data_IF_420415256710
#
_entry.id   IF_420415256710
#
_cell.length_a   1.000
_cell.length_b   1.000
_cell.length_c   1.000
_cell.angle_alpha   90.00
_cell.angle_beta   90.00
_cell.angle_gamma   90.00
#
_symmetry.space_group_name_H-M   'P 1'
#
loop_
_entity.id
_entity.type
_entity.pdbx_description
1 polymer ?
#
# COMPACT_ATOMS: atom_id res chain seq x y z
N UNK A 1 9.25 9.77 -2.44
CA UNK A 1 9.37 10.56 -0.94
C UNK A 1 10.98 10.75 -0.28
N UNK A 2 11.47 10.28 0.11
CA UNK A 2 12.99 11.03 0.54
C UNK A 2 13.26 11.84 -0.08
N UNK A 3 14.07 11.31 -1.80
CA UNK A 3 14.52 11.69 -2.48
C UNK A 3 13.87 13.25 -2.79
N UNK A 4 12.71 13.37 -3.15
CA UNK A 4 11.72 14.58 -3.94
C UNK A 4 11.70 15.56 -2.35
N UNK A 5 11.44 15.51 -1.42
CA UNK A 5 11.41 16.20 -0.29
C UNK A 5 12.81 16.83 0.07
N UNK A 6 14.30 16.14 0.10
CA UNK A 6 15.51 17.09 0.35
C UNK A 6 15.51 17.64 -1.26
N UNK A 7 15.03 17.55 -2.11
CA UNK A 7 15.21 18.66 -3.35
C UNK A 7 13.93 18.84 -4.08
N UNK A 8 13.36 19.96 -2.69
CA UNK A 8 12.10 20.34 -2.68
C UNK A 8 12.17 21.48 -3.80
N UNK A 9 10.96 21.35 -4.99
CA UNK A 9 11.11 22.44 -6.30
C UNK A 9 11.94 22.04 -7.57
N UNK A 10 12.51 20.91 -7.23
CA UNK A 10 13.06 20.03 -8.42
C UNK A 10 11.92 19.30 -9.47
N UNK A 11 12.66 19.16 -10.50
CA UNK A 11 11.70 18.41 -11.41
C UNK A 11 11.17 17.25 -10.62
N UNK A 12 11.88 16.43 -10.21
CA UNK A 12 11.90 15.00 -9.62
C UNK A 12 11.09 15.23 -8.39
N UNK A 13 10.98 16.05 -7.69
CA UNK A 13 9.72 16.42 -6.76
C UNK A 13 7.82 17.33 -7.74
N UNK A 14 8.24 17.60 -8.47
CA UNK A 14 7.24 18.11 -9.54
C UNK A 14 6.54 16.72 -9.98
N UNK A 15 7.30 15.96 -10.68
CA UNK A 15 6.94 14.69 -11.38
C UNK A 15 6.66 13.78 -9.85
N UNK A 16 6.96 13.66 -8.84
CA UNK A 16 6.26 12.83 -7.84
C UNK A 16 5.10 13.66 -7.30
N UNK A 17 4.66 14.84 -7.23
CA UNK A 17 3.69 15.04 -7.03
C UNK A 17 2.43 15.35 -8.51
N UNK A 18 2.90 15.37 -9.46
CA UNK A 18 2.05 14.67 -10.42
C UNK A 18 1.57 13.49 -10.83
N UNK A 19 2.23 12.50 -10.76
CA UNK A 19 2.32 11.37 -10.58
C UNK A 19 1.52 10.88 -8.97
N UNK A 20 1.74 11.38 -8.07
CA UNK A 20 0.64 11.34 -6.87
C UNK A 20 -0.83 11.42 -7.56
N UNK A 21 -1.07 12.88 -8.34
CA UNK A 21 -1.95 13.39 -8.22
C UNK A 21 -2.98 12.50 -9.47
N UNK A 22 -2.30 11.80 -10.53
CA UNK A 22 -2.59 11.16 -11.64
C UNK A 22 -2.97 9.81 -10.77
N UNK A 23 -2.19 9.24 -10.58
CA UNK A 23 -2.14 7.89 -9.44
C UNK A 23 -3.87 7.85 -9.05
N UNK A 24 -3.61 8.62 -7.86
CA UNK A 24 -5.31 9.04 -7.00
C UNK A 24 -6.46 9.19 -8.00
N UNK A 25 -6.66 9.57 -8.89
CA UNK A 25 -7.61 9.90 -9.68
C UNK A 25 -8.15 8.57 -10.10
N UNK A 26 -7.05 7.70 -10.69
CA UNK A 26 -7.74 6.32 -11.31
C UNK A 26 -8.11 5.79 -10.31
N UNK A 27 -10.01 5.00 -10.87
CA UNK A 27 -10.34 4.43 -9.98
C UNK A 27 -9.86 3.11 -10.29
N UNK A 28 -9.78 1.92 -9.33
CA UNK A 28 -8.96 0.65 -9.74
C UNK A 28 -9.32 -0.38 -10.35
N UNK A 29 -10.78 -0.47 -10.21
CA UNK A 29 -11.62 -1.33 -10.90
C UNK A 29 -11.00 -1.36 -13.03
N UNK A 30 -11.02 0.14 -12.70
CA UNK A 30 -10.88 0.65 -14.59
C UNK A 30 -9.11 0.71 -15.02
N UNK A 31 -8.29 1.06 -14.04
CA UNK A 31 -7.20 0.22 -14.21
C UNK A 31 -7.07 -1.02 -14.32
N UNK A 32 -7.46 -1.74 -13.25
CA UNK A 32 -7.56 -3.36 -13.62
C UNK A 32 -7.81 -3.78 -15.13
N UNK A 33 -8.75 -3.61 -15.65
CA UNK A 33 -9.54 -3.32 -16.82
C UNK A 33 -8.32 -3.32 -17.91
N UNK A 34 -7.43 -1.93 -17.72
CA UNK A 34 -6.73 -1.21 -18.93
C UNK A 34 -5.24 -2.54 -18.74
N UNK A 35 -4.69 -3.13 -17.50
CA UNK A 35 -3.88 -3.83 -17.43
C UNK A 35 -4.30 -5.03 -18.00
N UNK A 36 -5.26 -5.66 -17.53
CA UNK A 36 -6.04 -6.91 -18.71
C UNK A 36 -5.83 -6.87 -19.84
N UNK A 37 -6.95 -6.04 -20.37
CA UNK A 37 -6.76 -5.58 -21.61
C UNK A 37 -5.16 -5.56 -22.63
N UNK A 38 -4.42 -4.86 -21.75
CA UNK A 38 -2.60 -5.11 -22.39
C UNK A 38 -1.76 -6.38 -22.21
N UNK A 39 -1.61 -6.66 -20.56
CA UNK A 39 -0.99 -7.63 -20.35
C UNK A 39 -1.69 -9.08 -20.80
N UNK A 40 -3.01 -9.46 -20.50
CA UNK A 40 -3.73 -10.52 -20.79
C UNK A 40 -4.11 -10.62 -22.39
N UNK A 41 -4.57 -9.81 -22.75
CA UNK A 41 -5.25 -9.54 -24.11
C UNK A 41 -4.65 -9.26 -25.38
N UNK A 42 -3.75 -8.26 -25.06
CA UNK A 42 -2.32 -7.79 -26.27
C UNK A 42 -1.15 -8.55 -26.42
N UNK A 43 -0.97 -8.52 -25.07
CA UNK A 43 0.40 -9.48 -24.61
C UNK A 43 0.52 -10.56 -24.33
N UNK A 44 -0.61 -11.30 -24.32
CA UNK A 44 -0.75 -12.62 -23.33
C UNK A 44 0.35 -13.06 -22.68
N UNK A 45 1.18 -12.35 -21.45
CA UNK A 45 1.63 -12.08 -20.27
C UNK A 45 1.35 -12.88 -19.43
N UNK A 46 0.16 -12.41 -18.92
CA UNK A 46 -0.39 -12.50 -17.50
C UNK A 46 -1.72 -13.02 -17.71
N UNK A 47 -2.04 -13.77 -16.41
CA UNK A 47 -3.52 -14.47 -17.19
C UNK A 47 -4.60 -13.69 -16.64
N UNK A 48 -5.87 -13.54 -16.97
CA UNK A 48 -6.90 -12.88 -16.48
C UNK A 48 -7.27 -12.71 -14.93
N UNK A 49 -7.08 -13.87 -14.27
CA UNK A 49 -7.53 -13.78 -12.86
C UNK A 49 -7.59 -15.38 -12.08
N UNK A 50 -8.27 -15.30 -11.14
CA UNK A 50 -8.17 -16.24 -10.65
C UNK A 50 -7.12 -16.69 -9.61
N UNK A 51 -7.04 -17.66 -8.63
CA UNK A 51 -5.70 -18.10 -8.24
C UNK A 51 -5.20 -19.03 -8.84
N UNK A 52 -5.31 -19.75 -9.70
CA UNK A 52 -4.44 -20.55 -10.35
C UNK A 52 -5.58 -20.97 -11.67
N UNK A 53 -4.04 -21.52 -12.50
CA UNK A 53 -4.74 -22.13 -13.97
C UNK A 53 -5.58 -23.15 -14.09
N UNK A 54 -6.42 -23.75 -15.07
CA UNK A 54 -7.78 -24.68 -14.92
C UNK A 54 -7.08 -25.63 -16.36
N UNK A 55 -6.35 -26.83 -16.28
CA UNK A 55 -6.38 -27.52 -15.00
C UNK A 55 -5.01 -27.05 -13.77
N UNK A 56 -5.55 -26.70 -12.46
CA UNK A 56 -4.01 -26.63 -11.54
C UNK A 56 -2.84 -27.78 -11.51
N UNK A 57 -1.59 -26.67 -11.56
CA UNK A 57 -0.42 -27.72 -11.90
C UNK A 57 -0.77 -28.76 -10.73
N UNK A 58 -0.05 -29.60 -10.81
CA UNK A 58 0.36 -30.76 -9.84
C UNK A 58 1.13 -31.00 -9.03
N UNK A 59 2.27 -30.41 -9.32
CA UNK A 59 3.50 -30.20 -8.24
C UNK A 59 3.20 -29.45 -7.08
N UNK A 60 3.80 -29.56 -5.88
CA UNK A 60 4.30 -27.98 -5.01
C UNK A 60 4.16 -26.49 -5.19
N UNK A 61 5.10 -26.50 -6.14
CA UNK A 61 5.99 -25.83 -6.34
C UNK A 61 5.64 -25.10 -7.17
N UNK A 62 5.12 -25.68 -8.23
CA UNK A 62 4.16 -25.16 -9.59
C UNK A 62 3.50 -24.74 -9.15
N UNK A 63 2.17 -24.87 -8.42
CA UNK A 63 1.04 -24.38 -7.47
C UNK A 63 1.64 -22.93 -6.63
N UNK A 64 2.81 -22.67 -6.50
CA UNK A 64 3.13 -21.52 -5.40
C UNK A 64 3.25 -20.52 -7.05
N UNK A 65 4.37 -21.04 -7.53
CA UNK A 65 4.42 -19.93 -8.78
C UNK A 65 2.81 -19.37 -9.81
N UNK A 66 2.82 -20.69 -9.99
CA UNK A 66 0.94 -20.41 -10.50
C UNK A 66 0.48 -19.54 -9.83
N UNK A 67 0.01 -19.53 -8.91
CA UNK A 67 -0.44 -18.44 -7.82
C UNK A 67 0.15 -17.06 -7.77
N UNK A 68 1.12 -16.50 -7.52
CA UNK A 68 2.32 -15.79 -7.59
C UNK A 68 1.81 -15.08 -8.89
N UNK A 69 1.81 -15.54 -10.41
CA UNK A 69 1.92 -15.44 -11.89
C UNK A 69 0.06 -14.72 -12.02
N UNK A 70 -0.70 -15.40 -10.73
CA UNK A 70 -2.38 -14.87 -10.88
C UNK A 70 -2.26 -13.54 -9.85
N UNK A 71 -1.43 -13.35 -9.36
CA UNK A 71 -1.30 -12.34 -8.22
C UNK A 71 -0.94 -11.49 -8.58
N UNK A 72 0.02 -11.16 -9.53
CA UNK A 72 0.62 -9.98 -10.16
C UNK A 72 -0.32 -8.69 -10.66
N UNK A 73 -1.37 -9.28 -11.59
CA UNK A 73 -2.12 -8.26 -12.02
C UNK A 73 -3.02 -7.80 -11.39
N UNK A 74 -3.83 -7.87 -10.47
CA UNK A 74 -4.39 -7.49 -9.05
C UNK A 74 -3.96 -6.97 -8.01
N UNK A 75 -2.31 -6.81 -8.12
CA UNK A 75 -1.34 -6.31 -7.22
C UNK A 75 -0.89 -5.09 -8.28
N UNK A 76 -0.20 -5.69 -9.10
CA UNK A 76 0.56 -3.83 -10.03
C UNK A 76 -1.12 -3.14 -10.24
N UNK A 77 -2.21 -3.45 -10.01
CA UNK A 77 -3.51 -2.48 -10.20
C UNK A 77 -3.59 -1.85 -8.56
N UNK A 78 -3.52 -2.44 -7.38
CA UNK A 78 -3.85 -1.70 -6.51
C UNK A 78 -2.04 -0.92 -5.76
N UNK A 79 -0.87 -1.66 -6.76
CA UNK A 79 0.05 -0.72 -6.78
C UNK A 79 0.17 0.80 -7.14
N UNK A 80 -0.22 0.64 -8.54
CA UNK A 80 -0.15 2.08 -9.36
C UNK A 80 -1.45 3.17 -9.05
N UNK A 81 -2.37 2.64 -8.33
CA UNK A 81 -3.15 3.62 -7.74
C UNK A 81 -2.68 4.46 -6.45
N UNK A 82 -2.46 3.10 -5.74
CA UNK A 82 -1.45 3.58 -4.16
C UNK A 82 -0.45 4.63 -4.62
N UNK A 83 0.98 4.07 -5.51
CA UNK A 83 1.79 4.25 -4.94
C UNK A 83 2.16 6.19 -5.12
N UNK A 84 1.71 6.90 -5.60
CA UNK A 84 1.69 8.63 -6.16
C UNK A 84 1.12 8.86 -4.85
N UNK A 85 -0.17 8.58 -3.51
CA UNK A 85 -0.32 8.80 -2.90
C UNK A 85 0.55 8.89 -1.66
N UNK A 86 1.02 7.49 -1.39
CA UNK A 86 1.79 7.24 -0.81
C UNK A 86 3.24 7.87 -1.13
N UNK A 87 4.02 7.94 -2.24
CA UNK A 87 4.93 8.55 -2.11
C UNK A 87 4.10 10.49 -1.88
N UNK A 88 3.53 11.22 -2.17
CA UNK A 88 3.29 12.48 -1.47
C UNK A 88 2.97 12.06 -0.02
N UNK A 89 2.65 11.86 0.49
CA UNK A 89 2.73 11.62 1.85
C UNK A 89 3.50 11.22 2.31
N UNK A 90 4.59 10.82 2.09
CA UNK A 90 5.74 10.51 2.26
C UNK A 90 6.98 12.02 2.35
N UNK A 91 6.61 12.72 1.23
CA UNK A 91 7.07 13.54 1.02
C UNK A 91 6.95 14.08 1.70
N UNK A 92 5.12 14.37 2.32
CA UNK A 92 5.11 16.01 3.27
C UNK A 92 5.32 15.47 4.55
N UNK A 93 5.39 14.09 4.78
CA UNK A 93 6.27 13.99 6.61
C UNK A 93 7.87 14.88 6.64
N UNK A 94 8.61 13.92 5.21
CA UNK A 94 10.20 14.66 5.12
C UNK A 94 9.91 15.68 5.10
N UNK A 95 9.10 16.95 4.26
CA UNK A 95 9.56 17.96 4.47
C UNK A 95 8.95 18.78 5.66
N UNK A 96 8.11 18.32 6.33
CA UNK A 96 7.86 19.03 7.64
C UNK A 96 9.11 19.06 8.59
N UNK A 97 9.55 17.29 8.79
CA UNK A 97 10.52 17.38 9.61
C UNK A 97 11.87 18.18 9.10
N UNK A 98 12.15 18.46 8.35
CA UNK A 98 13.08 19.18 7.36
C UNK A 98 12.75 20.30 7.90
N UNK A 99 11.78 21.05 8.27
CA UNK A 99 11.44 22.26 8.87
C UNK A 99 11.60 22.93 10.03
N UNK A 100 12.12 21.69 10.95
CA UNK A 100 12.12 21.60 12.73
C UNK A 100 13.25 22.59 12.87
N UNK A 101 13.20 22.92 13.43
CA UNK A 101 14.60 23.81 14.38
C UNK A 101 15.50 22.62 14.86
N UNK A 102 15.26 21.45 15.56
CA UNK A 102 16.35 20.60 15.46
C UNK A 102 17.43 20.70 14.73
N UNK A 103 16.51 20.43 13.41
CA UNK A 103 17.04 20.21 12.01
C UNK A 103 17.93 21.57 11.37
N UNK A 104 17.23 22.65 11.53
CA UNK A 104 18.32 23.97 11.26
C UNK A 104 19.29 24.08 12.33
N UNK A 105 19.34 24.24 13.68
CA UNK A 105 20.23 23.92 14.29
C UNK A 105 21.36 23.02 13.98
N UNK A 106 21.19 21.34 13.86
CA UNK A 106 21.95 20.44 12.72
C UNK A 106 22.82 21.22 11.90
N UNK A 107 21.91 21.85 10.87
CA UNK A 107 22.71 22.06 9.38
C UNK A 107 24.01 23.50 9.81
N UNK A 108 23.57 24.62 11.00
CA UNK A 108 24.13 25.46 10.80
C UNK A 108 25.29 25.00 11.91
N UNK A 109 25.49 23.79 12.36
CA UNK A 109 26.20 23.49 13.06
C UNK A 109 27.58 22.84 12.02
N UNK A 110 27.38 22.77 10.58
CA UNK A 110 28.04 22.11 9.73
C UNK A 110 28.01 20.62 9.39
N UNK A 111 27.14 20.03 10.07
CA UNK A 111 27.03 18.38 10.43
C UNK A 111 26.67 17.75 8.56
N UNK A 112 27.63 16.73 8.47
CA UNK A 112 27.64 15.95 7.15
C UNK A 112 26.11 15.99 6.84
N UNK A 113 26.05 16.12 5.80
CA UNK A 113 24.62 15.52 4.73
C UNK A 113 24.04 14.35 5.16
N UNK A 114 25.23 13.28 5.38
CA UNK A 114 24.59 11.60 5.17
C UNK A 114 24.18 11.68 6.31
N UNK A 115 24.69 11.97 7.82
CA UNK A 115 24.25 12.11 8.97
C UNK A 115 23.01 13.07 9.04
N UNK A 116 23.17 14.17 8.89
CA UNK A 116 21.53 14.48 8.95
C UNK A 116 21.06 14.41 8.31
N UNK A 117 20.44 13.70 6.91
CA UNK A 117 19.36 13.08 6.45
C UNK A 117 19.13 11.73 7.27
N UNK A 118 20.11 10.92 7.82
CA UNK A 118 19.79 9.75 8.21
C UNK A 118 19.52 9.85 9.83
N UNK A 119 20.00 10.66 10.23
CA UNK A 119 19.85 10.47 11.84
C UNK A 119 18.92 11.83 12.39
N UNK A 120 18.76 12.73 11.73
CA UNK A 120 17.99 14.24 11.88
C UNK A 120 16.84 14.35 10.86
N UNK A 121 16.16 13.60 9.60
CA UNK A 121 15.39 13.88 9.26
C UNK A 121 15.02 12.37 9.07
N UNK A 122 15.36 11.10 8.40
CA UNK A 122 14.79 9.62 8.28
C UNK A 122 14.37 9.33 9.58
N UNK A 123 14.93 8.97 10.67
CA UNK A 123 14.56 8.53 12.10
C UNK A 123 13.64 9.06 12.59
N UNK A 124 12.78 10.68 12.72
CA UNK A 124 12.26 11.34 13.06
C UNK A 124 10.72 11.20 12.15
N UNK A 125 11.32 10.80 10.57
CA UNK A 125 9.85 10.16 9.78
C UNK A 125 9.21 9.14 9.82
N UNK A 126 10.30 8.15 10.47
CA UNK A 126 10.34 6.87 10.43
C UNK A 126 8.75 6.10 10.74
N UNK A 127 9.05 6.97 12.34
CA UNK A 127 7.26 6.42 13.38
C UNK A 127 6.08 6.60 12.58
N UNK A 128 5.65 7.70 11.84
CA UNK A 128 4.60 8.33 11.16
C UNK A 128 4.20 7.07 9.85
N UNK A 129 5.62 6.75 8.82
CA UNK A 129 5.85 6.01 7.88
C UNK A 129 5.07 5.01 8.27
N UNK A 130 6.16 4.45 9.49
CA UNK A 130 5.44 2.57 9.87
C UNK A 130 3.90 2.83 10.10
N UNK A 131 3.62 3.58 10.82
CA UNK A 131 2.17 3.62 11.00
C UNK A 131 1.23 3.40 10.10
N UNK A 132 1.19 4.52 8.53
CA UNK A 132 0.70 4.32 7.53
C UNK A 132 0.55 2.80 6.90
N UNK A 133 2.50 2.22 7.01
CA UNK A 133 2.66 0.94 5.87
C UNK A 133 1.93 0.06 7.01
N UNK A 134 1.58 -0.38 8.13
CA UNK A 134 0.82 -1.06 8.84
C UNK A 134 -0.98 -0.64 8.58
N UNK A 135 -1.20 0.34 8.70
CA UNK A 135 -2.43 0.36 8.41
C UNK A 135 -3.21 -0.15 6.67
N UNK A 136 -1.89 -0.06 5.82
CA UNK A 136 -2.00 -0.49 4.91
C UNK A 136 -2.49 -1.66 4.48
N UNK A 137 -1.47 -2.33 5.14
CA UNK A 137 -1.66 -3.95 5.61
C UNK A 137 -2.77 -4.61 6.09
N UNK A 138 -2.93 -4.07 7.23
CA UNK A 138 -4.36 -3.96 7.90
C UNK A 138 -5.89 -3.83 7.52
N UNK A 139 -5.79 -2.65 6.37
CA UNK A 139 -6.51 -2.14 5.38
C UNK A 139 -6.83 -3.28 4.00
N UNK A 140 -5.58 -3.55 3.71
CA UNK A 140 -5.80 -4.75 2.90
C UNK A 140 -6.07 -6.12 3.02
N UNK A 141 -6.45 -6.54 4.05
CA UNK A 141 -6.92 -7.20 4.61
C UNK A 141 -8.01 -7.29 5.13
N UNK A 142 -8.33 -6.43 4.72
CA UNK A 142 -10.16 -5.68 4.16
C UNK A 142 -10.67 -5.86 3.48
N UNK A 143 -9.96 -6.74 2.29
CA UNK A 143 -10.36 -7.14 0.97
C UNK A 143 -10.86 -5.83 0.17
N UNK A 144 -10.32 -6.34 -1.60
CA UNK A 144 -10.46 -5.08 -2.49
C UNK A 144 -11.56 -5.60 -3.45
N UNK A 145 -13.21 -5.36 -2.87
CA UNK A 145 -13.96 -5.85 -3.82
C UNK A 145 -13.70 -5.59 -4.78
N UNK A 146 -13.72 -4.40 -5.42
CA UNK A 146 -13.90 -3.76 -6.81
C UNK A 146 -12.88 -4.98 -7.95
N UNK A 147 -11.62 -4.59 -7.41
CA UNK A 147 -10.34 -5.44 -7.57
C UNK A 147 -10.54 -6.84 -7.60
N UNK A 148 -10.64 -7.23 -6.47
CA UNK A 148 -11.22 -8.71 -6.35
C UNK A 148 -12.19 -9.47 -7.08
N UNK A 149 -13.21 -8.75 -7.88
CA UNK A 149 -14.80 -8.90 -8.73
C UNK A 149 -13.83 -8.92 -9.94
N UNK A 150 -12.84 -7.74 -10.27
CA UNK A 150 -12.43 -7.90 -11.79
C UNK A 150 -11.36 -8.87 -12.07
N UNK A 151 -10.93 -9.38 -11.40
CA UNK A 151 -10.09 -10.58 -11.38
C UNK A 151 -10.55 -11.64 -11.15
N UNK A 152 -11.51 -11.71 -10.58
CA UNK A 152 -11.87 -13.33 -10.13
C UNK A 152 -11.41 -13.59 -9.06
N UNK A 153 -11.13 -12.62 -7.97
CA UNK A 153 -10.14 -13.24 -7.07
C UNK A 153 -10.81 -13.40 -5.95
N UNK A 154 -10.65 -14.65 -5.40
CA UNK A 154 -11.71 -15.25 -4.18
C UNK A 154 -11.04 -14.50 -2.80
N UNK A 155 -10.90 -13.42 -2.96
CA UNK A 155 -11.10 -12.46 -1.73
C UNK A 155 -12.09 -12.49 -0.58
N UNK A 156 -11.48 -11.62 0.49
CA UNK A 156 -12.94 -11.41 1.48
C UNK A 156 -13.88 -10.61 1.17
N UNK A 157 -12.99 -9.50 0.10
CA UNK A 157 -13.61 -8.27 -0.65
C UNK A 157 -15.34 -9.06 -1.91
N UNK A 158 -14.60 -9.93 -2.34
CA UNK A 158 -15.47 -10.42 -3.28
C UNK A 158 -16.42 -11.43 -2.50
N UNK A 159 -15.74 -11.94 -1.13
CA UNK A 159 -16.85 -12.91 -0.78
C UNK A 159 -18.36 -11.87 0.03
N UNK A 160 -17.41 -10.84 0.93
CA UNK A 160 -18.87 -9.54 1.20
C UNK A 160 -20.17 -9.31 -0.06
N UNK A 161 -19.05 -8.99 -0.95
CA UNK A 161 -19.59 -8.85 -2.36
C UNK A 161 -20.93 -9.36 -2.62
N UNK A 162 -20.76 -10.76 -3.08
CA UNK A 162 -21.60 -11.73 -2.94
C UNK A 162 -22.82 -12.18 -2.13
N UNK A 163 -22.70 -12.03 -0.81
CA UNK A 163 -23.30 -12.24 0.44
C UNK A 163 -24.07 -10.73 0.34
N UNK A 164 -23.61 -9.48 -0.27
CA UNK A 164 -24.61 -8.56 -0.18
C UNK A 164 -25.80 -8.88 -0.94
N UNK A 165 -24.97 -9.43 -2.24
CA UNK A 165 -25.76 -9.58 -3.92
C UNK A 165 -27.08 -11.05 -3.36
N UNK A 166 -25.90 -11.72 -2.58
CA UNK A 166 -27.37 -12.89 -2.31
C UNK A 166 -28.10 -12.73 -1.19
N UNK A 167 -28.64 -11.24 -0.66
CA UNK A 167 -29.32 -11.04 0.54
C UNK A 167 -28.88 -11.85 1.65
N UNK A 168 -27.78 -12.40 2.14
CA UNK A 168 -27.04 -13.53 3.15
C UNK A 168 -27.04 -12.12 4.42
N UNK A 169 -27.84 -11.56 5.02
CA UNK A 169 -27.24 -11.03 5.92
C UNK A 169 -26.33 -11.61 7.57
N UNK A 170 -26.45 -12.84 7.48
CA UNK A 170 -26.04 -14.23 8.47
C UNK A 170 -24.46 -13.76 8.13
N UNK A 171 -24.14 -13.41 7.02
CA UNK A 171 -22.32 -13.78 6.22
C UNK A 171 -22.03 -12.47 6.20
N UNK A 172 -23.04 -11.56 6.07
CA UNK A 172 -22.25 -9.79 6.34
C UNK A 172 -21.80 -9.55 6.85
N UNK A 173 -22.95 -9.89 8.42
CA UNK A 173 -22.42 -9.72 9.72
C UNK A 173 -21.43 -10.81 10.67
N UNK A 174 -21.44 -11.86 9.67
CA UNK A 174 -19.77 -12.86 10.56
C UNK A 174 -18.75 -11.94 9.38
N UNK A 175 -18.86 -11.73 8.37
CA UNK A 175 -17.55 -10.96 7.73
C UNK A 175 -17.13 -9.61 8.33
N UNK A 176 -18.19 -8.79 8.85
CA UNK A 176 -18.35 -7.43 9.47
C UNK A 176 -17.47 -7.92 10.64
N UNK A 177 -18.19 -8.75 11.34
CA UNK A 177 -17.28 -9.01 12.71
C UNK A 177 -15.91 -9.49 12.70
N UNK A 178 -16.01 -10.56 11.81
CA UNK A 178 -14.45 -10.84 11.19
C UNK A 178 -12.94 -9.62 11.04
N UNK A 179 -13.77 -8.54 10.05
CA UNK A 179 -13.34 -7.02 10.02
C UNK A 179 -12.30 -6.72 10.98
N UNK A 180 -13.66 -6.52 11.91
CA UNK A 180 -13.58 -5.69 12.99
C UNK A 180 -12.35 -6.42 13.86
N UNK A 181 -12.48 -7.94 14.32
CA UNK A 181 -11.79 -8.42 15.05
C UNK A 181 -10.28 -8.41 14.45
N UNK A 182 -9.74 -8.17 12.97
CA UNK A 182 -8.51 -8.15 12.65
C UNK A 182 -8.05 -6.73 12.37
N UNK A 183 -9.31 -5.77 12.34
CA UNK A 183 -8.95 -3.81 12.13
C UNK A 183 -8.16 -4.30 13.73
N UNK A 184 -8.91 -4.74 15.16
CA UNK A 184 -8.61 -4.17 16.02
C UNK A 184 -7.12 -4.93 16.65
N UNK A 185 -6.95 -6.21 15.83
CA UNK A 185 -5.49 -6.50 16.57
C UNK A 185 -4.85 -6.04 15.76
N UNK A 186 -4.70 -5.50 14.51
CA UNK A 186 -3.91 -4.53 13.33
C UNK A 186 -3.19 -3.79 14.07
N UNK A 187 -4.45 -2.79 15.08
CA UNK A 187 -4.26 -1.84 15.41
C UNK A 187 -3.59 -2.07 16.68
N UNK A 188 -4.13 -3.13 17.65
CA UNK A 188 -3.00 -3.10 18.78
C UNK A 188 -1.66 -3.22 18.46
N UNK A 189 -1.45 -4.23 17.36
CA UNK A 189 0.08 -4.41 16.68
C UNK A 189 0.39 -3.18 16.73
N UNK A 190 0.03 -2.01 15.99
CA UNK A 190 0.78 -0.50 16.04
C UNK A 190 0.97 0.33 16.83
N UNK A 191 0.05 0.02 18.16
CA UNK A 191 -0.01 1.15 19.34
C UNK A 191 1.82 0.35 19.77
N UNK A 192 1.82 -1.01 19.81
CA UNK A 192 2.78 -1.90 20.39
C UNK A 192 4.43 -1.06 19.67
N UNK A 193 4.48 -1.34 18.27
CA UNK A 193 5.22 -0.66 17.14
C UNK A 193 5.34 0.63 17.10
N UNK A 194 4.81 1.63 17.34
CA UNK A 194 5.02 2.91 17.71
C UNK A 194 5.63 3.00 19.52
N UNK A 195 5.09 2.34 20.10
CA UNK A 195 5.62 2.34 21.49
C UNK A 195 7.12 2.14 22.04
N UNK A 196 7.59 0.87 20.78
CA UNK A 196 8.72 0.32 20.83
C UNK A 196 9.79 1.28 19.87
N UNK A 197 8.93 1.93 18.75
CA UNK A 197 10.03 2.88 17.65
C UNK A 197 9.64 4.15 18.46
N UNK A 198 9.27 4.28 18.93
CA UNK A 198 8.97 5.83 19.58
C UNK A 198 9.53 6.17 21.29
N UNK A 199 11.03 6.40 21.36
CA UNK A 199 11.58 6.34 22.84
C UNK A 199 11.10 7.64 23.31
N UNK A 200 10.40 8.63 22.83
CA UNK A 200 9.92 9.80 23.57
C UNK A 200 8.32 9.51 24.58
N UNK A 201 7.54 8.15 23.17
CA UNK A 201 6.16 7.57 24.64
C UNK A 201 7.02 7.34 25.78
N UNK A 202 7.87 6.72 26.26
CA UNK A 202 8.66 6.72 27.32
C UNK A 202 9.14 7.49 28.11
N UNK A 203 7.55 7.80 28.94
CA UNK A 203 7.92 9.11 29.78
C UNK A 203 8.37 8.35 30.77
#
# INVERSE_FOLDING_TARGET
GLRAATRRGSLFDKLVSYTAAASYGLPSWWTGLILLLVFYFYLRLLPPGGIMSTPPPTEPVAKVLDMLWHTVLPLMTLVVVIVGGWAYVTRTIVLNITQEDFVTVAKAKGLPENLLRRRYILRPAAPPIATNIVFAIAGSLGGAILTETVFNWPGMGRLYYDAITAFDEGLVVALTFVYTLIYIAARFIIEVLVAVLDPRVRV
#
